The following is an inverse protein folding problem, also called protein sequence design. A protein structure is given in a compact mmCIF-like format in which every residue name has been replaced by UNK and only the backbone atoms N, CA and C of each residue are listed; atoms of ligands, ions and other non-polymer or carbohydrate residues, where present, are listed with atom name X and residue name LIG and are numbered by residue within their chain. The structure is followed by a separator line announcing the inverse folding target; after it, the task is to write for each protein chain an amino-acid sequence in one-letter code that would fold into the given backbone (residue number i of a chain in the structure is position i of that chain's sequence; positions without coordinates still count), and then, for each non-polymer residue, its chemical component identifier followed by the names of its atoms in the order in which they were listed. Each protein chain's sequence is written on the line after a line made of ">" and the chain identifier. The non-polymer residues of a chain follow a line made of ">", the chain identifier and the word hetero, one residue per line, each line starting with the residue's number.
data_IF_592639240673
#
_entry.id   IF_592639240673
#
_cell.length_a   1.000
_cell.length_b   1.000
_cell.length_c   1.000
_cell.angle_alpha   90.00
_cell.angle_beta   90.00
_cell.angle_gamma   90.00
#
_symmetry.space_group_name_H-M   'P 1'
#
loop_
_entity.id
_entity.type
_entity.pdbx_description
1 polymer ?
#
# COMPACT_ATOMS: atom_id res chain seq x y z
N UNK A 1 -3.36 13.05 49.80
CA UNK A 1 -3.77 12.48 48.55
C UNK A 1 -2.80 11.79 47.77
N UNK A 2 -3.06 10.55 47.31
CA UNK A 2 -2.47 10.30 46.48
C UNK A 2 -2.89 9.43 45.32
N UNK A 3 -3.16 9.90 43.97
CA UNK A 3 -3.48 9.22 43.09
C UNK A 3 -2.35 9.42 41.74
N UNK A 4 -1.55 8.41 41.20
CA UNK A 4 -1.28 8.60 40.12
C UNK A 4 -1.70 8.12 38.89
N UNK A 5 -1.36 8.51 37.53
CA UNK A 5 -1.89 8.36 36.32
C UNK A 5 -1.87 8.67 35.01
N UNK A 6 -1.05 7.65 33.91
CA UNK A 6 -1.30 8.48 32.49
C UNK A 6 -0.06 8.63 31.97
N UNK A 7 0.86 7.85 31.99
CA UNK A 7 1.96 7.83 30.95
C UNK A 7 1.56 7.65 29.81
N UNK A 8 1.22 8.30 29.00
CA UNK A 8 1.20 8.24 27.54
C UNK A 8 2.40 8.01 26.65
N UNK A 9 2.75 7.16 26.87
CA UNK A 9 4.06 6.69 25.94
C UNK A 9 3.47 6.67 24.55
N UNK A 10 4.41 7.58 23.64
CA UNK A 10 4.27 8.13 22.44
C UNK A 10 3.84 6.42 21.96
N UNK A 11 3.11 6.19 21.00
CA UNK A 11 2.71 5.01 20.17
C UNK A 11 4.12 4.55 19.43
N UNK A 12 4.33 3.47 19.81
CA UNK A 12 5.34 2.93 19.69
C UNK A 12 6.59 3.33 17.99
N UNK A 13 7.41 4.06 17.99
CA UNK A 13 7.86 4.49 16.56
C UNK A 13 8.12 3.32 16.19
N UNK A 14 7.50 3.32 14.52
CA UNK A 14 7.22 1.75 13.68
C UNK A 14 9.01 1.25 13.71
N UNK A 15 9.08 0.00 13.95
CA UNK A 15 10.41 -0.71 13.97
C UNK A 15 11.26 0.41 12.54
N UNK A 16 12.62 0.90 12.66
CA UNK A 16 13.23 1.46 11.84
C UNK A 16 12.91 0.63 10.63
N UNK A 17 12.60 1.23 9.29
CA UNK A 17 12.03 0.57 8.64
C UNK A 17 11.38 1.80 7.66
N UNK A 18 11.19 1.33 6.32
CA UNK A 18 11.11 1.67 5.13
C UNK A 18 9.26 2.08 5.67
N UNK A 19 8.60 3.49 5.94
CA UNK A 19 7.60 3.81 5.83
C UNK A 19 6.96 4.37 4.38
N UNK A 20 5.72 3.78 3.96
CA UNK A 20 4.48 4.39 2.95
C UNK A 20 3.12 5.04 3.57
N UNK A 21 3.14 5.58 2.86
CA UNK A 21 1.83 6.46 3.53
C UNK A 21 0.85 6.95 1.82
N UNK A 22 -0.33 6.54 2.10
CA UNK A 22 -1.02 6.34 0.87
C UNK A 22 -2.01 8.32 1.50
N UNK A 23 -1.77 9.04 0.41
CA UNK A 23 -2.33 10.14 1.15
C UNK A 23 -3.42 10.68 0.46
N UNK A 24 -3.35 10.07 -0.38
CA UNK A 24 -4.64 10.23 -1.25
C UNK A 24 -5.09 10.09 -2.47
N UNK A 25 -5.85 9.99 -3.45
CA UNK A 25 -6.10 10.07 -4.80
C UNK A 25 -6.33 11.65 -5.70
N UNK A 26 -5.73 11.50 -7.16
CA UNK A 26 -6.17 12.19 -7.65
C UNK A 26 -6.73 12.18 -9.51
N UNK A 27 -7.95 12.33 -9.74
CA UNK A 27 -8.49 12.01 -11.65
C UNK A 27 -7.41 12.27 -12.11
N UNK A 28 -6.71 11.45 -13.40
CA UNK A 28 -6.18 11.74 -14.21
C UNK A 28 -6.64 11.71 -15.27
N UNK A 29 -6.11 12.57 -16.64
CA UNK A 29 -6.52 12.24 -17.91
C UNK A 29 -5.86 11.82 -18.40
N UNK A 30 -5.99 10.71 -18.88
CA UNK A 30 -4.89 9.37 -20.16
C UNK A 30 -4.96 9.91 -21.72
N UNK A 31 -5.17 11.51 -22.10
CA UNK A 31 -4.68 12.07 -22.79
C UNK A 31 -5.68 11.84 -24.04
N UNK A 32 -6.67 11.45 -23.80
CA UNK A 32 -7.22 11.12 -24.70
C UNK A 32 -9.06 11.99 -24.01
N UNK A 33 -9.74 12.30 -25.06
CA UNK A 33 -11.53 12.53 -24.92
C UNK A 33 -12.59 11.77 -23.77
N UNK A 34 -12.06 11.69 -22.61
CA UNK A 34 -12.79 11.49 -21.54
C UNK A 34 -12.50 10.38 -20.75
N UNK A 35 -11.39 10.07 -21.43
CA UNK A 35 -10.67 8.63 -20.39
C UNK A 35 -10.30 9.20 -19.59
N UNK A 36 -10.73 9.06 -18.27
CA UNK A 36 -10.01 9.33 -16.97
C UNK A 36 -9.82 8.86 -15.97
N UNK A 37 -8.83 8.22 -15.18
CA UNK A 37 -8.73 7.22 -14.07
C UNK A 37 -8.10 7.34 -13.01
N UNK A 38 -8.48 6.95 -11.82
CA UNK A 38 -8.13 7.54 -10.50
C UNK A 38 -5.82 6.57 -10.36
N UNK A 39 -5.88 7.92 -9.44
CA UNK A 39 -3.85 7.47 -8.97
C UNK A 39 -4.21 7.66 -8.45
N UNK A 40 -3.24 7.16 -7.39
CA UNK A 40 -3.24 7.54 -5.52
C UNK A 40 -1.93 8.04 -5.19
N UNK A 41 -1.59 8.73 -4.58
CA UNK A 41 -0.70 9.26 -4.19
C UNK A 41 0.09 8.13 -2.85
N UNK A 42 1.68 8.08 -2.36
CA UNK A 42 2.36 7.22 -1.75
C UNK A 42 3.28 8.35 -1.64
N UNK A 43 3.29 8.54 -0.06
CA UNK A 43 4.50 8.86 0.59
C UNK A 43 5.74 7.82 0.77
N UNK A 44 6.94 8.13 0.60
CA UNK A 44 7.71 6.75 0.90
C UNK A 44 9.10 7.83 1.80
N UNK A 45 8.79 6.90 3.13
CA UNK A 45 9.59 7.58 3.99
C UNK A 45 11.03 7.00 4.07
N UNK A 46 12.45 6.82 3.32
CA UNK A 46 13.28 6.17 3.73
C UNK A 46 14.31 6.63 5.21
N UNK A 47 14.92 5.67 5.72
CA UNK A 47 15.69 5.79 6.67
C UNK A 47 17.01 6.73 6.48
N UNK A 48 17.03 6.87 5.22
CA UNK A 48 18.37 7.50 4.85
C UNK A 48 18.27 8.23 3.19
N UNK A 49 16.95 8.53 3.18
CA UNK A 49 16.74 8.98 1.53
C UNK A 49 15.49 10.27 2.26
N UNK A 50 15.68 10.97 1.64
CA UNK A 50 14.63 12.14 1.63
C UNK A 50 13.75 11.18 1.05
N UNK A 51 12.27 12.30 1.81
CA UNK A 51 11.16 11.57 1.10
C UNK A 51 10.52 11.77 -0.13
N UNK A 52 10.41 10.74 -0.91
CA UNK A 52 9.52 10.60 -2.68
C UNK A 52 8.32 10.70 -2.20
N UNK A 53 6.98 11.17 -3.07
CA UNK A 53 5.81 10.91 -3.49
C UNK A 53 6.32 10.29 -5.04
N UNK A 54 5.48 9.15 -5.19
CA UNK A 54 5.30 8.68 -6.34
C UNK A 54 3.16 8.50 -6.59
N UNK A 55 3.24 8.05 -7.73
CA UNK A 55 1.43 7.68 -7.48
C UNK A 55 1.37 6.62 -8.84
N UNK A 56 0.49 6.19 -8.24
CA UNK A 56 -0.21 4.59 -8.82
C UNK A 56 -1.70 4.40 -8.76
N UNK A 57 -1.49 3.76 -10.45
CA UNK A 57 -3.37 3.42 -9.88
C UNK A 57 -3.18 1.95 -9.18
N UNK A 58 -4.73 1.64 -8.73
CA UNK A 58 -5.23 0.46 -7.97
C UNK A 58 -4.69 -0.42 -9.16
N UNK A 59 -4.84 -0.80 -10.27
CA UNK A 59 -4.24 -1.88 -10.82
C UNK A 59 -3.19 -2.32 -10.57
N UNK A 60 -1.99 -1.28 -10.35
CA UNK A 60 -0.85 -1.09 -10.17
C UNK A 60 -0.27 -2.12 -8.77
N UNK A 61 -1.24 -1.93 -7.75
CA UNK A 61 -1.15 -2.53 -6.34
C UNK A 61 -1.72 -3.99 -6.76
N UNK A 62 -2.30 -3.88 -7.58
CA UNK A 62 -2.84 -5.71 -7.65
C UNK A 62 -1.87 -6.69 -8.66
N UNK A 63 -0.31 -5.31 -9.64
CA UNK A 63 0.14 -6.14 -10.08
C UNK A 63 1.38 -6.41 -9.34
N UNK A 64 1.48 -5.39 -8.38
CA UNK A 64 2.78 -5.74 -7.43
C UNK A 64 2.35 -7.02 -6.70
N UNK A 65 1.26 -7.26 -5.80
CA UNK A 65 0.99 -8.59 -5.08
C UNK A 65 1.08 -9.54 -6.36
N UNK A 66 1.05 -9.37 -7.60
CA UNK A 66 0.96 -10.68 -8.85
C UNK A 66 2.51 -11.17 -8.57
N UNK A 67 3.18 -10.05 -8.26
CA UNK A 67 4.63 -10.01 -8.90
C UNK A 67 5.84 -10.76 -7.82
N UNK A 68 4.81 -10.40 -6.24
CA UNK A 68 5.53 -10.72 -5.22
C UNK A 68 5.10 -11.94 -5.15
N UNK A 69 4.04 -12.39 -5.46
CA UNK A 69 3.31 -14.30 -5.25
C UNK A 69 3.95 -14.89 -6.84
N UNK A 70 4.65 -14.56 -7.54
CA UNK A 70 5.20 -14.64 -8.20
C UNK A 70 6.90 -15.06 -8.38
N UNK A 71 7.22 -14.34 -7.16
CA UNK A 71 8.53 -14.23 -6.97
C UNK A 71 9.35 -15.57 -6.78
N UNK A 72 10.48 -16.01 -7.70
CA UNK A 72 11.20 -17.05 -7.96
C UNK A 72 11.38 -18.02 -7.09
N UNK A 73 11.25 -19.51 -6.72
CA UNK A 73 11.86 -20.51 -5.94
C UNK A 73 13.08 -20.79 -5.48
N UNK A 74 13.32 -19.49 -4.85
CA UNK A 74 14.83 -19.31 -4.27
C UNK A 74 14.68 -17.98 -3.26
N UNK A 75 13.64 -16.94 -3.60
CA UNK A 75 13.37 -16.05 -2.42
C UNK A 75 12.67 -16.47 -1.52
N UNK A 76 13.08 -16.17 -0.07
CA UNK A 76 12.66 -16.65 0.72
C UNK A 76 11.43 -15.73 1.21
N UNK A 77 10.52 -15.82 0.71
CA UNK A 77 9.41 -15.30 1.01
C UNK A 77 8.88 -16.48 2.03
N UNK A 78 8.53 -16.44 3.35
CA UNK A 78 7.73 -17.14 4.51
C UNK A 78 6.50 -17.20 4.12
N UNK A 79 5.84 -18.71 4.14
CA UNK A 79 4.21 -19.10 3.47
C UNK A 79 3.42 -17.99 4.19
N UNK A 80 3.58 -17.46 5.64
CA UNK A 80 2.90 -16.35 6.28
C UNK A 80 2.68 -14.60 5.33
N UNK A 81 3.80 -14.19 4.42
CA UNK A 81 3.80 -13.24 3.69
C UNK A 81 3.43 -13.79 2.24
N UNK A 82 3.66 -14.87 2.01
CA UNK A 82 2.97 -15.52 1.13
C UNK A 82 1.35 -15.19 0.84
N UNK A 83 0.78 -16.07 1.91
CA UNK A 83 -0.77 -16.27 2.70
C UNK A 83 -1.40 -15.10 2.62
N UNK A 84 -0.41 -13.27 3.16
CA UNK A 84 -0.87 -12.13 3.12
C UNK A 84 -1.25 -12.06 1.88
N UNK A 85 -0.04 -11.92 0.90
CA UNK A 85 0.02 -11.39 -0.41
C UNK A 85 -1.21 -11.82 -1.17
N UNK A 86 -1.67 -13.40 -0.65
CA UNK A 86 -2.73 -14.02 -1.97
C UNK A 86 -3.99 -13.27 -1.08
N UNK A 87 -3.97 -13.32 0.76
CA UNK A 87 -5.50 -12.75 0.90
C UNK A 87 -5.77 -11.39 0.26
N UNK A 88 -4.30 -10.40 0.22
CA UNK A 88 -4.79 -9.05 -0.21
C UNK A 88 -4.78 -8.61 -1.34
N UNK A 89 -4.79 -9.40 -2.42
CA UNK A 89 -4.97 -10.15 -3.90
C UNK A 89 -6.20 -10.34 -4.07
N UNK A 90 -6.90 -11.28 -3.58
CA UNK A 90 -8.18 -11.69 -3.38
C UNK A 90 -9.18 -10.40 -3.03
N UNK A 91 -8.81 -9.73 -1.87
CA UNK A 91 -9.49 -8.85 -1.51
C UNK A 91 -9.29 -7.49 -2.32
N UNK A 92 -8.37 -7.11 -2.86
CA UNK A 92 -8.25 -6.03 -4.14
C UNK A 92 -9.14 -6.71 -5.19
N UNK A 93 -9.05 -7.59 -5.82
CA UNK A 93 -9.97 -8.11 -6.98
C UNK A 93 -11.57 -8.33 -6.61
N UNK A 94 -11.57 -7.86 -5.88
CA UNK A 94 -13.44 -7.78 -5.21
C UNK A 94 -13.75 -6.45 -5.04
N UNK A 95 -12.86 -5.51 -4.44
CA UNK A 95 -12.91 -4.25 -4.39
C UNK A 95 -13.23 -3.83 -5.91
N UNK A 96 -12.30 -3.92 -6.51
CA UNK A 96 -11.71 -4.05 -8.16
C UNK A 96 -13.33 -4.02 -8.94
N UNK A 97 -13.69 -4.87 -8.59
CA UNK A 97 -15.62 -5.58 -9.19
C UNK A 97 -16.41 -4.88 -8.38
N UNK A 98 -16.20 -4.57 -7.58
CA UNK A 98 -17.74 -3.95 -6.49
C UNK A 98 -17.86 -2.48 -6.77
N UNK A 99 -16.50 -1.63 -7.02
CA UNK A 99 -16.33 -0.24 -7.49
C UNK A 99 -17.27 0.09 -8.89
N UNK A 100 -16.70 -0.83 -9.86
CA UNK A 100 -17.09 -0.33 -11.07
C UNK A 100 -17.15 1.30 -11.46
N UNK A 101 -18.17 1.64 -12.52
CA UNK A 101 -18.08 2.83 -12.16
C UNK A 101 -18.35 4.01 -10.95
N UNK A 102 -18.70 3.59 -9.94
CA UNK A 102 -18.40 4.02 -8.89
C UNK A 102 -16.83 4.46 -8.06
N UNK A 103 -16.38 3.92 -8.84
CA UNK A 103 -15.00 3.79 -8.31
C UNK A 103 -13.94 5.55 -8.04
N UNK A 104 -14.67 6.62 -8.97
CA UNK A 104 -14.58 7.56 -8.63
C UNK A 104 -15.36 8.66 -7.53
N UNK A 105 -16.49 7.93 -7.22
CA UNK A 105 -16.88 8.37 -6.00
C UNK A 105 -16.28 8.66 -4.82
N UNK A 106 -16.27 9.76 -4.14
CA UNK A 106 -15.26 10.17 -3.41
C UNK A 106 -15.41 9.40 -1.42
N UNK A 107 -16.66 8.54 -1.35
CA UNK A 107 -16.81 7.83 -0.28
C UNK A 107 -15.72 6.18 -1.09
N UNK A 108 -15.57 6.20 -1.93
CA UNK A 108 -15.01 4.92 -2.50
C UNK A 108 -13.80 5.27 -2.39
N UNK A 109 -13.44 6.24 -3.14
CA UNK A 109 -11.98 6.94 -2.86
C UNK A 109 -11.48 6.65 -1.36
N UNK A 110 -11.90 7.59 -0.50
CA UNK A 110 -11.71 7.21 0.44
C UNK A 110 -11.56 5.88 1.25
N UNK A 111 -12.49 5.25 1.10
CA UNK A 111 -11.90 3.51 1.58
C UNK A 111 -10.92 3.04 0.67
N UNK A 112 -10.94 3.01 -0.17
CA UNK A 112 -9.67 2.58 -1.49
C UNK A 112 -8.11 3.30 -0.61
N UNK A 113 -8.07 4.47 -0.29
CA UNK A 113 -6.77 4.81 0.28
C UNK A 113 -6.70 4.46 1.55
N UNK A 114 -7.59 4.42 2.34
CA UNK A 114 -7.47 3.44 3.62
C UNK A 114 -7.83 1.99 3.72
N UNK A 115 -7.90 1.21 2.36
CA UNK A 115 -7.86 -0.05 2.33
C UNK A 115 -6.73 -0.31 1.61
N UNK A 116 -5.81 0.83 0.63
CA UNK A 116 -4.29 0.27 0.25
C UNK A 116 -3.70 0.58 1.27
N UNK A 117 -3.45 1.43 2.24
CA UNK A 117 -2.68 1.77 3.12
C UNK A 117 -2.52 0.71 3.97
N UNK A 118 -3.66 0.21 4.51
CA UNK A 118 -4.08 -1.14 5.62
C UNK A 118 -3.14 -2.22 4.48
N UNK A 119 -3.03 -2.29 3.54
CA UNK A 119 -2.39 -3.32 2.67
C UNK A 119 -0.65 -3.29 2.65
N UNK A 120 -0.27 -1.96 2.79
CA UNK A 120 0.89 -1.62 2.75
C UNK A 120 1.63 -1.77 4.06
N UNK A 121 0.83 -1.36 5.12
CA UNK A 121 1.50 -1.97 6.22
C UNK A 121 1.42 -3.21 7.05
N UNK A 122 0.66 -4.25 6.74
CA UNK A 122 0.45 -5.26 6.67
C UNK A 122 1.64 -5.81 5.78
N UNK A 123 1.56 -5.54 4.65
CA UNK A 123 2.75 -6.22 4.01
C UNK A 123 4.64 -5.56 4.14
N UNK A 124 4.48 -4.65 4.66
CA UNK A 124 5.79 -3.89 4.81
C UNK A 124 6.15 -4.57 6.57
N UNK A 125 5.41 -4.86 7.10
CA UNK A 125 5.28 -5.87 8.60
C UNK A 125 6.34 -7.27 7.95
N UNK A 126 6.07 -7.26 6.95
CA UNK A 126 7.05 -8.54 6.22
C UNK A 126 8.76 -8.11 5.90
N UNK A 127 9.56 -8.03 6.61
CA UNK A 127 10.84 -7.45 6.29
C UNK A 127 11.54 -7.86 4.79
N UNK A 128 11.32 -9.34 4.67
CA UNK A 128 11.20 -9.92 3.16
C UNK A 128 10.87 -8.96 2.00
N UNK A 129 9.57 -8.33 2.22
CA UNK A 129 8.78 -8.34 1.55
C UNK A 129 9.47 -6.54 0.95
N UNK A 130 9.84 -5.86 2.15
CA UNK A 130 11.14 -4.48 2.68
C UNK A 130 11.74 -4.78 1.35
N UNK A 131 12.65 -5.92 1.53
CA UNK A 131 13.91 -5.92 0.40
C UNK A 131 13.70 -6.54 -0.81
N UNK A 132 12.58 -6.67 -0.93
CA UNK A 132 12.05 -7.26 -2.69
C UNK A 132 12.55 -6.40 -3.97
N UNK A 133 12.58 -6.91 -5.00
CA UNK A 133 12.85 -6.07 -6.39
C UNK A 133 11.32 -5.38 -6.95
N UNK A 134 10.42 -6.21 -6.30
CA UNK A 134 9.31 -5.65 -6.99
C UNK A 134 8.40 -4.54 -6.07
N UNK A 135 8.97 -4.63 -4.54
CA UNK A 135 8.39 -3.68 -4.23
C UNK A 135 9.24 -2.50 -4.52
N UNK A 136 10.47 -2.51 -4.59
CA UNK A 136 11.54 -1.62 -4.47
C UNK A 136 10.84 -0.52 -5.62
N UNK A 137 10.78 -1.79 -6.90
CA UNK A 137 10.31 -1.21 -8.38
C UNK A 137 8.81 -0.22 -8.27
N UNK A 138 8.04 -0.80 -7.93
CA UNK A 138 6.20 -0.62 -6.98
C UNK A 138 6.72 1.33 -6.23
N UNK A 139 7.96 1.35 -5.88
CA UNK A 139 7.77 2.74 -4.89
C UNK A 139 9.17 3.57 -5.66
N UNK A 140 9.44 3.38 -6.60
CA UNK A 140 10.51 4.19 -7.49
C UNK A 140 10.14 5.19 -8.27
#
# INVERSE_FOLDING_TARGET
>A
AAQPGGGGAPPAAPPAGLRVVVTGAAEVSAGGRGDTHMVYSLEVEGQRRPARTCTRRFSAFVELLNRLGREAPGERVSREARGCVDGWKTRLLVEKRHAGRGAKAPAIVSARVALLQRMLDELLAFPEICSSAPLAAFLA
#
